data_IF_210854451819
#
_entry.id   IF_210854451819
#
_cell.length_a   1.000
_cell.length_b   1.000
_cell.length_c   1.000
_cell.angle_alpha   90.00
_cell.angle_beta   90.00
_cell.angle_gamma   90.00
#
_symmetry.space_group_name_H-M   'P 1'
#
loop_
_entity.id
_entity.type
_entity.pdbx_description
1 polymer ?
#
# COMPACT_ATOMS: atom_id res chain seq x y z
N UNK A 1 1.13 25.95 49.46
CA UNK A 1 2.13 26.79 48.64
C UNK A 1 3.61 26.46 47.92
N UNK A 2 3.81 25.32 46.96
CA UNK A 2 3.61 25.85 45.49
C UNK A 2 4.97 26.25 44.96
N UNK A 3 5.57 25.03 44.60
CA UNK A 3 6.60 25.33 43.27
C UNK A 3 7.18 23.99 42.78
N UNK A 4 6.20 23.32 41.76
CA UNK A 4 6.76 22.49 41.25
C UNK A 4 7.59 22.99 40.69
N UNK A 5 9.32 22.36 40.51
CA UNK A 5 9.83 22.98 39.56
C UNK A 5 10.14 21.57 38.52
N UNK A 6 10.09 22.19 37.41
CA UNK A 6 10.16 21.50 36.00
C UNK A 6 12.03 21.17 36.04
N UNK A 7 12.09 19.42 35.97
CA UNK A 7 13.32 19.29 35.23
C UNK A 7 13.04 19.03 33.49
N UNK A 8 13.89 20.08 32.46
CA UNK A 8 13.89 19.69 31.30
C UNK A 8 14.21 18.76 30.65
N UNK A 9 14.14 17.83 30.38
CA UNK A 9 14.59 16.82 28.67
C UNK A 9 14.38 17.48 27.80
N UNK A 10 15.85 16.86 27.24
CA UNK A 10 16.49 17.56 26.03
C UNK A 10 17.48 18.64 26.12
N UNK A 11 18.95 18.27 25.53
CA UNK A 11 19.82 19.01 24.99
C UNK A 11 19.61 18.85 23.88
N UNK A 12 20.16 20.30 23.11
CA UNK A 12 20.33 20.06 21.87
C UNK A 12 21.78 18.95 21.50
N UNK A 13 21.41 18.91 20.11
CA UNK A 13 22.42 17.83 19.34
C UNK A 13 23.17 18.97 18.15
N UNK A 14 24.40 19.73 18.84
CA UNK A 14 25.27 20.24 17.98
C UNK A 14 25.72 19.52 16.75
N UNK A 15 25.45 20.28 16.02
CA UNK A 15 25.92 19.82 14.42
C UNK A 15 27.13 20.58 14.12
N UNK A 16 28.01 20.47 13.87
CA UNK A 16 29.42 20.89 13.81
C UNK A 16 29.16 21.62 12.42
N UNK A 17 29.03 22.54 12.34
CA UNK A 17 30.18 23.41 10.49
C UNK A 17 31.79 23.38 10.67
N UNK A 18 31.59 22.68 9.65
CA UNK A 18 33.15 23.38 9.14
C UNK A 18 33.34 22.64 7.96
N UNK A 19 33.64 22.42 6.55
CA UNK A 19 34.20 23.66 6.04
C UNK A 19 33.88 23.52 4.80
N UNK A 20 33.78 24.73 3.66
CA UNK A 20 33.59 24.80 2.45
C UNK A 20 34.51 24.44 1.48
N UNK A 21 34.45 24.99 0.56
CA UNK A 21 35.74 24.87 -0.97
C UNK A 21 35.96 23.32 -1.99
N UNK A 22 35.51 23.39 -2.77
CA UNK A 22 35.28 23.97 -4.62
C UNK A 22 34.80 23.32 -5.57
N UNK A 23 33.94 24.16 -6.16
CA UNK A 23 33.98 23.71 -7.12
C UNK A 23 34.40 23.74 -8.57
N UNK A 24 34.30 22.99 -9.00
CA UNK A 24 34.43 24.10 -11.06
C UNK A 24 32.90 23.73 -12.07
N UNK A 25 32.45 24.46 -12.79
CA UNK A 25 31.37 24.07 -13.53
C UNK A 25 31.98 23.80 -14.27
N UNK A 26 31.16 22.93 -15.13
CA UNK A 26 31.23 22.28 -16.62
C UNK A 26 29.76 22.74 -17.07
N UNK A 27 29.39 23.26 -18.35
CA UNK A 27 28.02 23.82 -18.85
C UNK A 27 28.01 22.49 -19.64
N UNK A 28 26.38 22.05 -19.78
CA UNK A 28 25.76 21.30 -20.90
C UNK A 28 24.72 21.67 -20.96
N UNK A 29 23.96 22.30 -22.20
CA UNK A 29 23.24 22.74 -22.90
C UNK A 29 21.74 21.27 -23.02
N UNK A 30 20.80 21.90 -23.09
CA UNK A 30 19.48 20.76 -23.36
C UNK A 30 19.13 20.05 -24.03
N UNK A 31 19.25 18.43 -23.64
CA UNK A 31 19.14 17.48 -24.81
C UNK A 31 17.61 17.39 -24.92
N UNK A 32 16.71 17.31 -26.19
CA UNK A 32 15.03 16.90 -26.06
C UNK A 32 14.95 15.29 -25.55
N UNK A 33 13.60 15.45 -25.01
CA UNK A 33 12.74 14.71 -24.84
C UNK A 33 12.33 13.91 -25.77
N UNK A 34 12.72 12.86 -25.75
CA UNK A 34 11.77 11.78 -26.54
C UNK A 34 11.82 10.71 -25.41
N UNK A 35 9.70 10.64 -25.39
CA UNK A 35 8.97 9.37 -24.75
C UNK A 35 9.51 8.48 -25.01
N UNK A 36 9.49 7.56 -24.00
CA UNK A 36 9.49 6.55 -23.61
C UNK A 36 8.39 5.85 -23.52
N UNK A 37 7.63 5.25 -24.80
CA UNK A 37 7.07 4.09 -24.23
C UNK A 37 6.69 3.67 -23.21
N UNK A 38 6.51 3.53 -22.34
CA UNK A 38 6.06 2.36 -21.47
C UNK A 38 5.59 0.90 -21.88
N UNK A 39 6.72 -0.16 -21.84
CA UNK A 39 6.74 -1.55 -21.70
C UNK A 39 5.98 -2.32 -20.38
N UNK A 40 5.07 -1.73 -19.58
CA UNK A 40 4.49 -2.06 -18.55
C UNK A 40 2.93 -2.77 -18.83
N UNK A 41 3.31 -3.52 -19.46
CA UNK A 41 2.09 -4.85 -19.73
C UNK A 41 2.07 -6.06 -19.44
N UNK A 42 3.31 -6.70 -18.47
CA UNK A 42 3.32 -8.26 -17.83
C UNK A 42 3.32 -8.14 -16.65
N UNK A 43 2.91 -7.60 -15.76
CA UNK A 43 2.89 -8.18 -14.31
C UNK A 43 1.85 -6.95 -13.46
N UNK A 44 0.67 -7.65 -13.93
CA UNK A 44 -0.68 -7.22 -13.19
C UNK A 44 -0.47 -8.56 -12.48
N UNK A 45 -0.65 -8.39 -11.17
CA UNK A 45 -0.96 -9.13 -10.11
C UNK A 45 -2.34 -9.46 -10.03
N UNK A 46 -2.96 -10.47 -10.43
CA UNK A 46 -4.41 -10.52 -10.36
C UNK A 46 -4.71 -10.80 -9.34
N UNK A 47 -5.86 -9.69 -8.74
CA UNK A 47 -6.63 -9.73 -8.10
C UNK A 47 -7.53 -10.31 -8.53
N UNK A 48 -8.24 -11.36 -7.82
CA UNK A 48 -9.17 -12.14 -7.82
C UNK A 48 -10.53 -11.01 -8.08
N UNK A 49 -11.16 -10.96 -8.96
CA UNK A 49 -12.56 -10.03 -9.21
C UNK A 49 -13.87 -10.61 -8.23
N UNK A 50 -13.78 -10.21 -6.98
CA UNK A 50 -14.98 -9.91 -6.33
C UNK A 50 -16.13 -9.01 -6.91
N UNK A 51 -17.12 -9.88 -7.97
CA UNK A 51 -18.81 -9.25 -8.24
C UNK A 51 -19.60 -10.60 -7.57
N UNK A 52 -20.69 -9.47 -7.11
CA UNK A 52 -21.39 -10.28 -5.89
C UNK A 52 -22.55 -10.57 -7.06
N UNK A 53 -23.61 -11.48 -6.71
CA UNK A 53 -24.76 -11.07 -7.15
C UNK A 53 -26.23 -12.35 -6.51
N UNK A 54 -26.68 -11.43 -6.19
CA UNK A 54 -28.14 -11.70 -5.37
C UNK A 54 -28.97 -13.20 -6.42
N UNK A 55 -29.75 -13.85 -5.06
CA UNK A 55 -31.01 -14.63 -5.30
C UNK A 55 -31.22 -15.93 -6.46
N UNK A 56 -31.47 -16.94 -5.67
CA UNK A 56 -32.29 -17.85 -6.56
C UNK A 56 -33.55 -17.72 -6.86
N UNK A 57 -33.72 -18.22 -8.03
CA UNK A 57 -35.37 -19.19 -7.85
C UNK A 57 -35.56 -20.04 -9.04
N UNK A 58 -35.74 -21.06 -8.36
CA UNK A 58 -36.48 -22.51 -8.69
C UNK A 58 -36.79 -22.87 -10.21
N UNK A 59 -36.51 -23.93 -11.19
CA UNK A 59 -37.26 -25.45 -11.09
C UNK A 59 -37.36 -25.97 -12.44
N UNK A 60 -37.22 -27.60 -11.90
CA UNK A 60 -37.33 -28.30 -12.70
C UNK A 60 -36.97 -29.18 -14.18
N UNK A 61 -36.87 -29.98 -14.37
CA UNK A 61 -36.50 -30.88 -15.39
C UNK A 61 -35.62 -32.28 -15.50
N UNK A 62 -36.34 -33.09 -15.52
CA UNK A 62 -36.06 -34.65 -15.48
C UNK A 62 -35.17 -35.51 -16.61
N UNK A 63 -34.13 -36.15 -17.05
CA UNK A 63 -34.20 -37.07 -17.95
C UNK A 63 -32.35 -37.58 -17.00
N UNK A 64 -32.10 -38.59 -17.26
CA UNK A 64 -31.24 -39.40 -17.03
C UNK A 64 -30.52 -40.36 -18.01
N UNK A 65 -29.26 -40.22 -19.01
CA UNK A 65 -28.03 -41.08 -19.04
C UNK A 65 -26.59 -40.56 -20.02
N UNK A 66 -25.76 -40.93 -20.64
CA UNK A 66 -24.97 -41.95 -19.15
C UNK A 66 -23.68 -41.56 -19.11
N UNK A 67 -23.19 -42.42 -18.22
CA UNK A 67 -22.32 -41.22 -17.34
C UNK A 67 -20.66 -41.21 -17.80
N UNK A 68 -20.42 -40.10 -18.32
CA UNK A 68 -18.88 -39.41 -18.78
C UNK A 68 -18.30 -39.56 -18.16
N UNK A 69 -16.19 -39.21 -17.89
CA UNK A 69 -15.62 -38.95 -17.27
C UNK A 69 -15.33 -37.98 -16.73
N UNK A 70 -15.80 -37.97 -14.90
CA UNK A 70 -15.60 -36.78 -14.39
C UNK A 70 -14.05 -35.96 -14.57
N UNK A 71 -14.91 -34.94 -15.00
CA UNK A 71 -13.75 -33.50 -15.01
C UNK A 71 -13.56 -33.62 -13.61
N UNK A 72 -12.86 -34.13 -13.23
CA UNK A 72 -11.85 -33.68 -11.93
C UNK A 72 -11.98 -32.07 -11.81
N UNK A 73 -13.15 -31.30 -11.48
CA UNK A 73 -13.60 -29.92 -10.90
C UNK A 73 -12.07 -29.66 -10.06
N UNK A 74 -10.92 -28.83 -10.66
CA UNK A 74 -9.75 -28.34 -10.75
C UNK A 74 -10.17 -27.65 -9.32
N UNK A 75 -9.88 -27.39 -7.95
CA UNK A 75 -9.95 -26.78 -6.97
C UNK A 75 -10.20 -25.42 -6.74
N UNK A 76 -11.24 -25.11 -5.51
CA UNK A 76 -11.79 -24.10 -4.49
C UNK A 76 -12.33 -25.09 -3.48
N UNK A 77 -12.40 -25.08 -2.52
CA UNK A 77 -11.60 -24.40 -1.82
C UNK A 77 -10.15 -24.05 -0.79
N UNK A 78 -9.72 -25.45 -0.83
CA UNK A 78 -7.97 -25.86 -0.05
C UNK A 78 -6.96 -25.27 -0.16
N UNK A 79 -7.13 -24.70 -1.71
CA UNK A 79 -5.97 -23.45 -2.12
C UNK A 79 -6.05 -22.51 -1.67
N UNK A 80 -6.89 -21.77 -1.30
CA UNK A 80 -7.50 -20.30 -0.98
C UNK A 80 -7.14 -20.31 0.76
N UNK A 81 -7.49 -20.96 1.26
CA UNK A 81 -7.02 -21.28 2.73
C UNK A 81 -5.86 -21.69 3.01
N UNK A 82 -5.32 -22.43 2.23
CA UNK A 82 -3.46 -22.75 2.08
C UNK A 82 -2.96 -21.44 2.31
N UNK A 83 -3.16 -20.49 1.01
CA UNK A 83 -2.63 -19.61 0.53
C UNK A 83 -2.86 -18.38 1.49
N UNK A 84 -3.86 -18.23 1.82
CA UNK A 84 -4.20 -17.06 2.82
C UNK A 84 -3.14 -17.75 4.61
N UNK A 85 -3.03 -18.91 4.88
CA UNK A 85 -1.97 -18.95 5.80
C UNK A 85 -0.98 -19.08 5.59
N UNK A 86 0.20 -19.16 4.31
CA UNK A 86 1.14 -18.77 4.07
C UNK A 86 1.25 -17.28 4.24
N UNK A 87 0.42 -16.66 3.29
CA UNK A 87 0.82 -15.07 3.39
C UNK A 87 0.58 -14.49 4.83
N UNK A 88 -0.18 -15.20 6.17
CA UNK A 88 -0.52 -14.55 7.16
C UNK A 88 0.40 -15.26 7.95
N UNK A 89 1.46 -16.54 8.15
CA UNK A 89 3.25 -16.76 8.28
C UNK A 89 4.21 -16.30 7.37
N UNK A 90 3.82 -15.65 6.52
CA UNK A 90 4.96 -14.93 6.07
C UNK A 90 4.91 -13.11 6.65
N UNK A 91 3.62 -12.79 6.75
CA UNK A 91 3.66 -11.33 7.50
C UNK A 91 3.97 -11.37 8.58
N UNK A 92 3.50 -12.94 9.56
CA UNK A 92 4.13 -12.90 11.61
C UNK A 92 6.00 -13.06 11.00
N UNK A 93 6.35 -13.69 10.16
CA UNK A 93 8.07 -13.80 9.87
C UNK A 93 8.40 -12.46 9.33
N UNK A 94 7.94 -11.25 8.24
CA UNK A 94 8.51 -10.36 8.17
C UNK A 94 8.14 -9.00 9.33
N UNK A 95 7.81 -9.23 10.50
CA UNK A 95 7.56 -8.50 11.52
C UNK A 95 7.88 -8.81 12.14
N UNK A 96 8.32 -10.27 12.77
CA UNK A 96 9.60 -10.61 13.81
C UNK A 96 10.92 -9.97 13.66
N UNK A 97 11.27 -10.47 12.36
CA UNK A 97 13.16 -10.51 11.65
C UNK A 97 13.01 -9.70 10.69
N UNK A 98 12.31 -8.92 10.13
CA UNK A 98 12.20 -8.35 8.37
C UNK A 98 12.43 -9.31 7.14
N UNK A 99 13.14 -8.65 6.56
CA UNK A 99 12.70 -9.32 4.88
C UNK A 99 13.80 -10.52 5.37
N UNK A 100 14.78 -10.61 6.05
CA UNK A 100 15.62 -11.34 6.13
C UNK A 100 15.41 -12.63 6.94
N UNK A 101 14.46 -12.43 8.31
CA UNK A 101 13.42 -13.80 8.66
C UNK A 101 12.79 -14.24 7.69
N UNK A 102 12.33 -14.02 6.86
CA UNK A 102 11.02 -14.82 5.66
C UNK A 102 12.09 -15.91 4.37
N UNK A 103 12.36 -16.59 5.18
CA UNK A 103 12.87 -17.73 4.93
C UNK A 103 11.72 -19.12 3.82
N UNK A 104 11.92 -19.91 3.15
CA UNK A 104 10.98 -20.75 2.78
C UNK A 104 10.86 -21.91 3.68
N UNK A 105 11.89 -22.42 4.25
CA UNK A 105 12.21 -23.48 4.83
C UNK A 105 11.04 -22.99 6.40
N UNK A 106 11.14 -22.24 7.14
CA UNK A 106 10.23 -21.84 7.87
C UNK A 106 9.20 -21.48 7.59
N UNK A 107 8.95 -20.88 7.13
CA UNK A 107 7.54 -20.60 6.28
C UNK A 107 6.80 -21.91 6.10
N UNK A 108 7.15 -23.17 5.20
CA UNK A 108 7.05 -24.29 5.14
C UNK A 108 6.84 -24.92 5.93
N UNK A 109 7.75 -24.83 7.02
CA UNK A 109 7.10 -25.49 8.63
C UNK A 109 6.50 -25.29 9.27
N UNK A 110 5.74 -23.61 9.55
CA UNK A 110 5.18 -22.94 10.11
C UNK A 110 4.16 -22.79 9.66
N UNK A 111 3.27 -22.60 8.56
CA UNK A 111 2.47 -23.08 7.48
C UNK A 111 1.90 -24.25 7.39
N UNK A 112 2.76 -25.17 7.69
CA UNK A 112 2.32 -26.71 7.63
C UNK A 112 2.00 -27.26 5.93
N UNK A 113 3.01 -26.27 5.09
CA UNK A 113 2.48 -27.06 3.86
C UNK A 113 4.13 -27.37 2.65
N UNK A 114 4.31 -27.91 1.95
CA UNK A 114 5.69 -28.28 0.57
C UNK A 114 6.13 -26.72 0.26
N UNK A 115 7.38 -26.55 0.28
CA UNK A 115 8.26 -25.36 0.04
C UNK A 115 7.22 -26.03 -2.10
N UNK A 116 7.38 -26.86 -2.52
CA UNK A 116 6.90 -26.68 -3.63
C UNK A 116 5.45 -26.00 -4.13
N UNK A 117 4.57 -26.21 -3.18
CA UNK A 117 3.54 -24.90 -2.49
C UNK A 117 3.88 -24.07 -2.79
N UNK A 118 4.47 -23.08 -2.24
CA UNK A 118 4.96 -21.77 -2.24
C UNK A 118 5.48 -21.56 -3.39
N UNK A 119 6.48 -22.43 -4.17
CA UNK A 119 6.92 -21.53 -5.03
C UNK A 119 6.40 -21.46 -6.54
N UNK A 120 5.43 -22.43 -6.46
CA UNK A 120 4.00 -22.39 -7.76
C UNK A 120 3.04 -21.17 -7.66
N UNK A 121 3.42 -20.48 -6.54
CA UNK A 121 2.63 -18.99 -6.08
C UNK A 121 3.36 -18.24 -6.77
N UNK A 122 4.70 -18.16 -5.61
CA UNK A 122 5.48 -16.62 -5.35
C UNK A 122 6.56 -17.18 -6.16
N UNK A 123 7.11 -16.64 -7.17
CA UNK A 123 8.14 -16.68 -8.21
C UNK A 123 9.54 -16.61 -7.65
N UNK A 124 9.35 -15.35 -6.44
CA UNK A 124 10.81 -15.00 -5.58
C UNK A 124 9.99 -14.40 -4.26
N UNK A 125 11.27 -14.19 -3.07
CA UNK A 125 10.63 -14.05 -1.75
C UNK A 125 10.25 -12.84 -1.68
N UNK A 126 10.85 -11.68 -2.46
CA UNK A 126 10.25 -10.74 -2.71
C UNK A 126 8.59 -10.58 -3.16
N UNK A 127 8.24 -10.93 -4.18
CA UNK A 127 6.96 -11.69 -4.40
C UNK A 127 5.74 -11.85 -3.36
N UNK A 128 6.15 -12.76 -2.49
CA UNK A 128 5.66 -13.31 -1.61
C UNK A 128 5.74 -12.02 -0.35
N UNK A 129 6.48 -10.91 -0.05
CA UNK A 129 6.74 -10.41 0.63
C UNK A 129 5.55 -9.08 0.17
N UNK A 130 5.82 -8.75 -1.03
CA UNK A 130 4.61 -7.97 -1.52
C UNK A 130 3.72 -8.38 -1.18
N UNK A 131 3.43 -9.59 -2.00
CA UNK A 131 2.00 -9.99 -1.70
C UNK A 131 1.24 -10.29 -0.18
N UNK A 132 2.08 -10.39 0.91
CA UNK A 132 1.44 -10.15 2.05
C UNK A 132 1.23 -8.68 2.56
N UNK A 133 1.45 -7.69 1.79
CA UNK A 133 1.06 -6.40 1.90
C UNK A 133 -0.42 -5.87 1.09
N UNK A 134 -0.25 -6.95 0.16
CA UNK A 134 -1.94 -7.07 -0.49
C UNK A 134 -3.13 -7.67 0.42
N UNK A 135 -2.65 -8.76 1.05
CA UNK A 135 -3.64 -9.19 1.59
C UNK A 135 -4.56 -7.95 3.00
N UNK A 136 -3.66 -6.90 2.98
CA UNK A 136 -4.09 -6.07 3.40
C UNK A 136 -5.66 -5.25 2.64
N UNK A 137 -6.74 -5.61 4.02
CA UNK A 137 -8.01 -5.26 2.99
C UNK A 137 -7.48 -3.65 2.68
N UNK A 138 -8.44 -3.53 1.61
CA UNK A 138 -9.31 -2.23 1.20
C UNK A 138 -9.88 -1.53 2.16
N UNK A 139 -9.40 -0.11 2.07
CA UNK A 139 -11.07 0.60 2.52
C UNK A 139 -11.80 0.66 2.27
N UNK A 140 -13.01 0.94 2.62
CA UNK A 140 -13.99 1.36 2.17
C UNK A 140 -13.85 2.16 1.26
N UNK A 141 -14.54 2.30 0.00
CA UNK A 141 -14.22 3.58 -1.34
C UNK A 141 -15.69 4.42 -0.71
N UNK A 142 -15.53 5.73 -0.04
CA UNK A 142 -16.61 6.58 -0.03
C UNK A 142 -17.12 7.02 -1.10
N UNK A 143 -18.57 7.42 -1.44
CA UNK A 143 -18.75 8.60 -2.28
C UNK A 143 -20.19 9.58 -1.70
N UNK A 144 -20.51 10.41 -0.59
CA UNK A 144 -21.15 11.08 -0.15
C UNK A 144 -21.46 12.06 -0.88
N UNK A 145 -20.45 12.63 -1.80
CA UNK A 145 -20.68 14.05 -2.51
C UNK A 145 -20.05 14.74 -2.03
N UNK A 146 -19.30 14.95 -0.92
CA UNK A 146 -18.61 15.56 -0.14
C UNK A 146 -16.94 15.40 -0.78
N UNK A 147 -16.04 16.05 -1.02
CA UNK A 147 -14.87 15.51 -1.32
C UNK A 147 -13.99 15.54 0.12
N UNK A 148 -14.06 16.55 1.38
CA UNK A 148 -13.92 16.58 2.03
C UNK A 148 -13.76 15.23 3.22
N UNK A 149 -15.03 15.40 3.36
CA UNK A 149 -16.09 13.74 3.79
C UNK A 149 -15.71 12.18 3.23
N UNK A 150 -15.42 12.56 1.96
CA UNK A 150 -14.62 11.36 1.26
C UNK A 150 -13.34 11.13 1.67
N UNK A 151 -12.63 11.99 1.81
CA UNK A 151 -10.94 12.21 2.22
C UNK A 151 -11.16 11.83 3.49
N UNK A 152 -12.00 12.13 4.37
CA UNK A 152 -11.64 11.83 5.80
C UNK A 152 -12.29 10.03 6.22
N UNK A 153 -13.11 9.93 5.47
CA UNK A 153 -13.31 8.89 5.89
C UNK A 153 -12.59 7.70 5.11
N UNK A 154 -12.10 7.57 3.65
CA UNK A 154 -11.23 6.89 3.06
C UNK A 154 -9.78 6.80 4.07
N UNK A 155 -9.25 7.86 4.57
CA UNK A 155 -7.86 8.19 5.21
C UNK A 155 -8.26 7.34 6.63
N UNK A 156 -9.47 7.52 7.27
CA UNK A 156 -9.75 6.96 8.76
C UNK A 156 -9.62 5.53 8.45
N UNK A 157 -10.67 4.90 7.55
CA UNK A 157 -10.32 3.09 6.99
C UNK A 157 -8.93 2.95 6.95
N UNK A 158 -8.13 3.74 6.15
CA UNK A 158 -6.62 3.27 6.32
C UNK A 158 -6.01 3.37 7.06
N UNK A 159 -6.31 4.15 7.97
CA UNK A 159 -5.32 4.11 9.51
C UNK A 159 -6.08 3.30 10.43
N UNK A 160 -7.08 2.87 10.44
CA UNK A 160 -8.33 1.70 11.36
C UNK A 160 -7.25 0.35 10.78
N UNK A 161 -6.79 0.44 9.57
CA UNK A 161 -6.17 -1.37 9.15
C UNK A 161 -4.56 -1.13 9.51
N UNK A 162 -4.36 0.09 9.42
CA UNK A 162 -3.03 0.24 10.04
C UNK A 162 -2.45 -0.09 10.86
N UNK A 163 -3.43 0.58 12.21
CA UNK A 163 -3.39 0.63 13.58
C UNK A 163 -3.25 -0.83 14.32
N UNK A 164 -4.17 -1.40 13.72
CA UNK A 164 -5.14 -3.11 13.79
C UNK A 164 -4.01 -3.84 13.28
N UNK A 165 -3.14 -4.05 12.59
CA UNK A 165 -2.45 -5.22 11.96
C UNK A 165 -0.93 -5.00 11.76
N UNK A 166 -0.21 -5.55 11.54
CA UNK A 166 1.12 -5.81 11.59
C UNK A 166 1.39 -5.10 10.53
N UNK A 167 0.78 -4.60 9.47
CA UNK A 167 1.36 -4.34 8.41
C UNK A 167 2.42 -2.79 8.57
N UNK A 168 2.77 -2.21 9.30
CA UNK A 168 3.91 -1.05 9.44
C UNK A 168 5.09 -1.83 9.80
N UNK A 169 5.44 -2.90 10.91
CA UNK A 169 6.45 -3.38 10.63
C UNK A 169 6.83 -3.95 9.46
N UNK A 170 6.31 -4.41 8.57
CA UNK A 170 6.41 -5.26 7.40
C UNK A 170 6.62 -4.51 6.00
N UNK A 171 5.98 -3.24 6.04
CA UNK A 171 6.31 -2.21 5.52
C UNK A 171 7.68 -1.48 5.67
N UNK A 172 8.13 -1.18 6.88
CA UNK A 172 9.46 -0.78 7.26
C UNK A 172 10.38 -2.04 6.95
N UNK A 173 10.70 -3.07 7.57
CA UNK A 173 11.33 -3.68 6.79
C UNK A 173 11.47 -3.94 5.16
N UNK A 174 10.68 -4.08 4.30
CA UNK A 174 10.68 -3.96 2.94
C UNK A 174 11.05 -2.55 2.13
N UNK A 175 10.59 -1.71 3.05
CA UNK A 175 11.48 -0.02 2.33
C UNK A 175 12.71 -0.31 2.59
N UNK A 176 13.26 -0.90 4.11
CA UNK A 176 14.60 -0.73 4.32
C UNK A 176 15.73 -1.55 3.11
N UNK A 177 14.74 -2.63 2.59
CA UNK A 177 15.62 -3.58 1.50
C UNK A 177 15.67 -2.98 0.10
N UNK A 178 14.92 -1.81 -0.04
CA UNK A 178 14.74 -1.37 -1.43
C UNK A 178 15.94 -1.10 -2.15
N UNK A 179 17.12 -0.29 -1.51
CA UNK A 179 18.78 -0.44 -2.47
C UNK A 179 19.12 -1.70 -2.68
N UNK A 180 18.96 -2.77 -1.68
CA UNK A 180 19.59 -4.06 -1.91
C UNK A 180 19.38 -4.73 -3.01
N UNK A 181 17.66 -4.53 -3.40
CA UNK A 181 16.86 -5.55 -4.45
C UNK A 181 16.08 -4.61 -5.14
N UNK A 182 16.81 -4.07 -6.24
CA UNK A 182 16.17 -3.54 -7.25
C UNK A 182 14.29 -4.54 -7.56
N UNK A 183 14.91 -5.89 -7.62
CA UNK A 183 13.33 -6.37 -8.14
C UNK A 183 12.54 -6.08 -6.93
N UNK A 184 12.87 -6.07 -5.71
CA UNK A 184 11.82 -5.64 -4.26
C UNK A 184 11.21 -4.32 -4.61
N UNK A 185 12.23 -3.35 -5.65
CA UNK A 185 12.11 -2.32 -5.17
C UNK A 185 10.64 -1.61 -6.01
N UNK A 186 11.16 -2.59 -7.32
CA UNK A 186 9.78 -2.33 -8.59
C UNK A 186 8.81 -3.25 -8.00
N UNK A 187 8.45 -4.14 -7.42
CA UNK A 187 7.23 -5.01 -6.97
C UNK A 187 6.43 -3.92 -5.69
N UNK A 188 7.46 -3.54 -5.23
CA UNK A 188 6.91 -1.96 -3.96
C UNK A 188 6.45 -0.92 -4.33
N UNK A 189 7.08 -0.40 -5.68
CA UNK A 189 6.77 0.42 -5.86
C UNK A 189 5.04 0.40 -6.93
N UNK A 190 4.85 -0.81 -7.35
CA UNK A 190 3.73 -1.45 -8.28
C UNK A 190 2.61 -1.42 -7.36
N UNK A 191 3.18 -2.21 -5.87
CA UNK A 191 2.26 -2.56 -4.60
C UNK A 191 1.25 -1.31 -4.32
N UNK A 192 2.02 0.02 -4.40
CA UNK A 192 2.00 1.18 -3.43
C UNK A 192 1.10 2.13 -4.57
N UNK A 193 1.51 1.95 -5.99
CA UNK A 193 0.69 2.45 -6.51
C UNK A 193 -1.17 1.95 -6.79
N UNK A 194 -0.70 0.72 -7.06
CA UNK A 194 -2.19 0.07 -7.17
C UNK A 194 -3.07 0.36 -5.88
N UNK A 195 -2.39 0.71 -4.42
CA UNK A 195 -3.05 1.16 -3.16
C UNK A 195 -3.63 2.78 -3.03
N UNK A 196 -3.08 3.28 -3.98
CA UNK A 196 -3.47 4.83 -4.15
C UNK A 196 -4.91 4.77 -5.00
N UNK A 197 -4.81 3.76 -6.17
CA UNK A 197 -6.19 3.72 -6.64
C UNK A 197 -7.43 4.26 -5.86
N UNK A 198 -7.75 4.22 -4.68
CA UNK A 198 -8.80 4.40 -4.21
C UNK A 198 -8.71 6.40 -4.04
N UNK A 199 -8.07 6.23 -3.46
CA UNK A 199 -7.74 7.68 -3.37
C UNK A 199 -7.93 8.72 -4.44
N UNK A 200 -7.15 8.20 -5.79
CA UNK A 200 -7.14 8.35 -6.93
C UNK A 200 -9.18 8.85 -7.18
N UNK A 201 -9.19 7.72 -6.97
CA UNK A 201 -10.99 7.41 -7.41
C UNK A 201 -11.97 8.76 -6.91
N UNK A 202 -10.71 9.03 -5.35
CA UNK A 202 -12.05 9.77 -4.38
C UNK A 202 -11.84 12.01 -5.26
N UNK A 203 -10.52 11.76 -5.82
CA UNK A 203 -10.16 12.92 -6.21
C UNK A 203 -10.67 13.40 -7.16
N UNK A 204 -10.21 12.15 -8.08
CA UNK A 204 -11.44 12.17 -9.76
C UNK A 204 -12.94 12.62 -9.51
N UNK A 205 -13.15 11.84 -8.39
CA UNK A 205 -14.74 12.42 -8.20
C UNK A 205 -15.10 13.89 -7.98
N UNK A 206 -14.23 14.57 -6.83
CA UNK A 206 -14.12 15.64 -6.20
C UNK A 206 -13.90 16.92 -7.70
N UNK A 207 -13.01 16.30 -8.50
CA UNK A 207 -12.70 17.17 -10.14
C UNK A 207 -13.79 16.97 -11.03
N UNK A 208 -14.64 16.01 -10.89
CA UNK A 208 -15.60 16.11 -11.73
C UNK A 208 -17.01 16.56 -11.03
N UNK A 209 -16.56 17.16 -10.26
CA UNK A 209 -18.17 18.20 -8.95
C UNK A 209 -17.58 19.07 -8.94
N UNK A 210 -16.44 19.59 -9.86
CA UNK A 210 -15.89 21.28 -9.30
C UNK A 210 -15.47 21.24 -8.30
N UNK A 211 -15.08 20.33 -7.03
CA UNK A 211 -14.51 21.25 -5.63
C UNK A 211 -13.06 21.01 -6.00
N UNK A 212 -12.10 20.64 -6.90
CA UNK A 212 -11.37 20.71 -7.47
C UNK A 212 -10.87 21.62 -8.48
N UNK A 213 -10.26 22.29 -8.88
CA UNK A 213 -9.52 22.54 -10.43
C UNK A 213 -9.56 21.44 -11.17
N UNK A 214 -10.27 21.77 -12.44
CA UNK A 214 -9.54 20.66 -14.07
C UNK A 214 -8.21 20.36 -13.41
N UNK A 215 -6.93 21.03 -13.65
CA UNK A 215 -6.04 21.14 -13.71
C UNK A 215 -5.27 20.35 -12.47
N UNK A 216 -6.04 20.15 -11.55
CA UNK A 216 -5.18 19.42 -10.33
C UNK A 216 -4.19 18.59 -11.04
N UNK A 217 -3.23 18.53 -9.99
CA UNK A 217 -1.66 17.35 -10.34
C UNK A 217 -2.19 16.50 -9.24
N UNK A 218 -3.32 15.65 -9.43
CA UNK A 218 -3.17 14.27 -8.80
C UNK A 218 -2.38 13.62 -8.08
N UNK A 219 -1.16 13.51 -9.18
CA UNK A 219 0.11 12.72 -7.97
C UNK A 219 0.63 13.58 -6.95
N UNK A 220 0.37 14.90 -7.13
CA UNK A 220 1.22 15.29 -6.61
C UNK A 220 -0.01 15.64 -4.71
N UNK A 221 -1.16 15.83 -5.12
CA UNK A 221 -2.44 15.89 -4.05
C UNK A 221 -2.47 14.79 -3.72
N UNK A 222 -1.98 13.26 -4.12
CA UNK A 222 -2.00 12.26 -3.16
C UNK A 222 -0.66 12.52 -2.36
N UNK A 223 0.98 12.33 -3.11
CA UNK A 223 2.25 12.77 -1.78
C UNK A 223 2.00 13.73 -0.67
N UNK A 224 1.02 14.75 -1.13
CA UNK A 224 0.60 15.33 -0.18
C UNK A 224 -0.26 14.99 1.45
N UNK A 225 -1.52 14.10 0.87
CA UNK A 225 -2.02 13.24 1.53
C UNK A 225 -1.62 12.24 2.49
N UNK A 226 -0.75 11.10 1.27
CA UNK A 226 0.19 10.19 2.03
C UNK A 226 1.17 10.19 2.63
N UNK A 227 1.96 11.15 2.08
CA UNK A 227 3.28 11.37 2.61
C UNK A 227 3.42 12.27 4.09
N UNK A 228 2.86 12.63 4.86
CA UNK A 228 2.81 13.37 6.00
C UNK A 228 2.70 11.54 7.00
N UNK A 229 1.51 10.95 6.79
CA UNK A 229 1.18 9.82 7.68
C UNK A 229 2.04 8.82 6.99
N UNK A 230 2.65 8.58 6.20
CA UNK A 230 3.99 7.68 5.79
C UNK A 230 4.98 7.32 6.58
N UNK A 231 5.80 9.13 6.71
CA UNK A 231 6.41 9.62 7.82
C UNK A 231 6.20 9.42 8.87
N UNK A 232 4.98 9.60 9.45
CA UNK A 232 4.55 9.21 10.80
C UNK A 232 4.55 7.71 10.57
N UNK A 233 4.20 7.02 10.11
CA UNK A 233 4.53 5.35 10.31
C UNK A 233 6.13 5.07 10.28
N UNK A 234 6.80 5.62 9.24
CA UNK A 234 7.55 4.78 9.10
C UNK A 234 8.75 5.69 9.77
N UNK A 235 8.98 6.89 9.80
CA UNK A 235 10.49 7.76 10.22
C UNK A 235 10.12 8.00 11.39
N UNK A 236 8.73 8.68 12.14
CA UNK A 236 8.95 9.47 13.22
C UNK A 236 8.38 8.54 14.49
N UNK A 237 7.50 7.90 14.26
CA UNK A 237 7.11 7.02 14.98
C UNK A 237 5.79 7.47 16.04
N UNK A 238 5.29 8.93 15.28
CA UNK A 238 4.24 9.76 16.17
C UNK A 238 3.17 9.35 16.12
N UNK A 239 2.05 9.43 16.64
CA UNK A 239 0.92 8.97 16.83
C UNK A 239 -0.04 9.01 15.08
N UNK A 240 -0.21 8.70 14.34
CA UNK A 240 -1.64 8.67 13.92
C UNK A 240 -2.74 8.46 14.04
N UNK A 241 -3.45 9.36 14.01
CA UNK A 241 -4.79 9.81 15.02
C UNK A 241 -5.72 10.73 14.14
N UNK A 242 -6.82 10.54 14.04
CA UNK A 242 -8.10 11.01 13.21
C UNK A 242 -7.62 12.55 13.24
N UNK A 243 -7.98 13.13 14.00
CA UNK A 243 -7.40 14.62 14.34
C UNK A 243 -6.55 15.16 13.43
N UNK A 244 -5.20 14.03 13.48
CA UNK A 244 -4.02 14.30 12.31
C UNK A 244 -4.11 13.84 11.28
N UNK A 245 -5.36 13.72 10.52
CA UNK A 245 -6.25 13.29 9.16
C UNK A 245 -6.80 14.24 9.16
N UNK A 246 -7.94 15.07 9.96
CA UNK A 246 -8.13 16.39 9.72
C UNK A 246 -7.09 17.36 9.35
N UNK A 247 -6.22 17.33 10.10
CA UNK A 247 -5.12 18.21 9.68
C UNK A 247 -4.68 18.53 7.95
N UNK A 248 -4.30 17.11 7.74
CA UNK A 248 -3.57 16.88 6.27
C UNK A 248 -4.81 17.17 5.43
N UNK A 249 -6.39 16.58 5.55
CA UNK A 249 -6.89 17.22 4.43
C UNK A 249 -6.88 18.76 4.65
N UNK A 250 -7.72 18.98 5.61
CA UNK A 250 -7.65 20.54 5.12
C UNK A 250 -6.18 21.38 5.07
N UNK A 251 -5.62 20.77 5.35
CA UNK A 251 -3.81 21.52 4.74
C UNK A 251 -3.67 20.96 3.15
N UNK A 252 -4.48 20.35 2.62
CA UNK A 252 -4.47 19.47 1.11
C UNK A 252 -5.48 20.44 0.50
N UNK A 253 -6.43 20.10 1.10
CA UNK A 253 -7.38 20.98 0.10
C UNK A 253 -7.25 22.10 0.11
N UNK A 254 -6.90 23.03 1.12
CA UNK A 254 -6.51 24.69 1.28
C UNK A 254 -5.29 25.32 0.41
N UNK A 255 -4.40 24.49 0.41
CA UNK A 255 -3.30 24.41 -0.66
C UNK A 255 -3.58 24.90 -2.19
N UNK A 256 -4.48 24.06 -2.66
CA UNK A 256 -4.90 23.87 -4.83
C UNK A 256 -6.38 24.54 -4.22
N UNK A 257 -6.74 25.32 -3.33
CA UNK A 257 -7.56 26.54 -3.02
C UNK A 257 -6.68 28.06 -3.65
N UNK A 258 -5.67 27.92 -2.97
CA UNK A 258 -5.03 29.29 -3.26
C UNK A 258 -3.87 29.17 -4.58
N UNK A 259 -4.27 28.79 -5.60
CA UNK A 259 -3.59 28.96 -6.64
C UNK A 259 -4.49 30.13 -7.56
N UNK A 260 -3.73 31.74 -7.64
CA UNK A 260 -4.43 32.29 -8.23
C UNK A 260 -4.48 32.18 -9.40
N UNK A 261 -5.34 32.88 -10.29
CA UNK A 261 -5.65 32.32 -11.70
C UNK A 261 -4.89 33.28 -12.66
#
# INVERSE_FOLDING_TARGET
MGSVSTTPWLAPIEISERARRTSPQTSMSPARSTARRSRASRYAIPISERRPLMTTRDSDGRGAAPAEPTRRVRGRPRSDEIEGTILKVAGELLAEGGFAALNFDALAARARCSKATIYRRWTSKGHLAVATLAELPDPALPDRGDLREDLRELLGGVIAIFNQSSAIPVMQSLIGERARDPELADLLNLAFQAKREGLANVLRRGVARGELPAETDLEFLMDLIVGPILCRYLCTGAPVVEEFVDEIVEAALTSFALRPS
#
